data_IF_883030861620
#
_entry.id   IF_883030861620
#
_cell.length_a   1.000
_cell.length_b   1.000
_cell.length_c   1.000
_cell.angle_alpha   90.00
_cell.angle_beta   90.00
_cell.angle_gamma   90.00
#
_symmetry.space_group_name_H-M   'P 1'
#
loop_
_entity.id
_entity.type
_entity.pdbx_description
1 polymer ?
#
# COMPACT_ATOMS: atom_id res chain seq x y z
N UNK A 1 -3.76 7.67 2.65
CA UNK A 1 -2.78 7.40 2.84
C UNK A 1 -2.78 6.71 1.62
N UNK A 2 -3.64 5.52 1.76
CA UNK A 2 -3.61 4.25 0.67
C UNK A 2 -4.01 4.59 -0.71
N UNK A 3 -4.86 5.33 -1.00
CA UNK A 3 -5.17 5.41 -2.06
C UNK A 3 -4.21 6.17 -2.68
N UNK A 4 -2.81 6.94 -1.70
CA UNK A 4 -1.93 7.62 -2.65
C UNK A 4 -0.64 6.69 -3.01
N UNK A 5 -0.84 5.63 -1.88
CA UNK A 5 0.16 4.23 -2.14
C UNK A 5 -0.50 3.81 -3.56
N UNK A 6 -1.56 2.92 -3.60
CA UNK A 6 -2.34 2.57 -4.72
C UNK A 6 -1.98 3.70 -6.26
N UNK A 7 -2.01 4.72 -6.24
CA UNK A 7 -1.99 5.70 -7.32
C UNK A 7 -0.56 5.37 -7.48
N UNK A 8 0.28 5.64 -6.67
CA UNK A 8 1.72 5.27 -7.04
C UNK A 8 2.28 4.18 -7.34
N UNK A 9 1.96 3.43 -6.86
CA UNK A 9 2.13 1.89 -7.75
C UNK A 9 2.00 1.96 -8.77
N UNK A 10 0.76 2.26 -9.33
CA UNK A 10 0.10 2.40 -10.64
C UNK A 10 1.27 3.20 -11.31
N UNK A 11 1.67 4.64 -10.81
CA UNK A 11 2.08 5.43 -11.65
C UNK A 11 3.46 4.96 -12.28
N UNK A 12 4.39 3.96 -10.89
CA UNK A 12 5.13 3.40 -11.66
C UNK A 12 5.21 2.23 -12.63
N UNK A 13 4.33 1.12 -13.05
CA UNK A 13 3.71 0.56 -13.51
C UNK A 13 4.57 -0.81 -13.41
N UNK A 14 5.34 -1.14 -14.90
CA UNK A 14 6.36 -2.25 -14.60
C UNK A 14 6.94 -2.05 -13.66
N UNK A 15 7.75 -0.99 -13.00
CA UNK A 15 8.69 -1.31 -12.30
C UNK A 15 8.27 -1.05 -11.10
N UNK A 16 7.25 -1.11 -10.58
CA UNK A 16 6.09 -1.27 -9.68
C UNK A 16 6.71 -2.79 -8.21
N UNK A 17 6.55 -3.82 -9.41
CA UNK A 17 6.90 -4.90 -8.89
C UNK A 17 8.13 -5.96 -9.87
N UNK A 18 9.31 -5.24 -10.01
CA UNK A 18 10.41 -5.58 -10.80
C UNK A 18 10.60 -7.25 -10.07
N UNK A 19 10.91 -8.63 -10.53
CA UNK A 19 11.13 -9.70 -10.53
C UNK A 19 13.01 -9.94 -10.20
N UNK A 20 12.97 -9.82 -8.96
CA UNK A 20 14.42 -9.46 -8.34
C UNK A 20 15.24 -10.39 -7.84
N UNK A 21 15.41 -11.91 -8.27
CA UNK A 21 15.33 -13.19 -8.06
C UNK A 21 16.55 -13.17 -8.68
N UNK A 22 17.69 -13.63 -8.82
CA UNK A 22 18.78 -13.83 -8.79
C UNK A 22 19.89 -12.15 -9.55
N UNK A 23 19.02 -11.17 -8.89
CA UNK A 23 19.57 -9.99 -9.31
C UNK A 23 20.58 -9.50 -8.32
N UNK A 24 22.16 -9.20 -8.17
CA UNK A 24 22.93 -8.56 -7.21
C UNK A 24 22.59 -7.56 -6.98
N UNK A 25 23.07 -7.68 -5.28
CA UNK A 25 22.57 -6.46 -4.64
C UNK A 25 22.47 -4.98 -4.64
N UNK A 26 23.40 -4.70 -5.92
CA UNK A 26 23.29 -3.35 -6.41
C UNK A 26 22.83 -3.23 -7.46
N UNK A 27 22.13 -4.18 -8.56
CA UNK A 27 21.23 -4.05 -9.72
C UNK A 27 19.68 -3.71 -9.27
N UNK A 28 19.47 -2.36 -9.73
CA UNK A 28 18.12 -1.58 -9.43
C UNK A 28 17.68 -1.98 -10.98
N UNK A 29 15.83 -2.35 -10.82
CA UNK A 29 15.59 -2.59 -11.96
C UNK A 29 14.44 -1.06 -12.00
N UNK A 30 14.71 -0.67 -13.18
CA UNK A 30 13.43 0.82 -13.08
C UNK A 30 14.42 2.05 -12.31
N UNK A 31 13.52 3.52 -12.03
CA UNK A 31 14.34 4.69 -11.82
C UNK A 31 14.17 4.20 -9.86
N UNK A 32 14.79 5.08 -9.57
CA UNK A 32 14.85 5.22 -8.10
C UNK A 32 13.96 5.19 -7.07
N UNK A 33 12.93 6.06 -7.32
CA UNK A 33 11.65 6.04 -6.79
C UNK A 33 10.63 5.31 -6.98
N UNK A 34 10.87 4.33 -7.67
CA UNK A 34 10.02 2.98 -7.71
C UNK A 34 10.39 1.50 -6.90
N UNK A 35 11.73 1.84 -6.24
CA UNK A 35 11.93 0.97 -5.54
C UNK A 35 11.16 1.03 -4.02
N UNK A 36 10.90 -0.17 -3.92
CA UNK A 36 10.02 -0.34 -2.30
C UNK A 36 8.77 0.22 -2.23
N UNK A 37 8.01 0.98 -3.23
CA UNK A 37 6.30 1.21 -3.22
C UNK A 37 5.73 -0.06 -3.77
N UNK A 38 5.92 -1.25 -3.48
CA UNK A 38 4.57 -2.26 -3.74
C UNK A 38 5.10 -2.75 -2.46
N UNK A 39 5.81 -2.84 -1.61
CA UNK A 39 6.03 -2.93 0.05
C UNK A 39 5.08 -2.06 0.82
N UNK A 40 5.83 -0.63 0.45
CA UNK A 40 4.58 0.48 1.22
C UNK A 40 2.99 0.43 1.48
N UNK A 41 3.04 0.00 -0.32
CA UNK A 41 1.56 -0.34 -0.40
C UNK A 41 0.66 -1.69 0.34
N UNK A 42 1.43 -3.11 0.29
CA UNK A 42 1.53 -3.76 0.97
C UNK A 42 0.96 -3.52 2.91
N UNK A 43 2.07 -2.89 2.92
CA UNK A 43 2.39 -2.57 4.65
C UNK A 43 1.00 -1.74 5.02
N UNK A 44 1.03 -0.96 4.22
CA UNK A 44 -0.47 0.26 4.34
C UNK A 44 -1.59 -0.47 4.22
N UNK A 45 -1.66 -1.64 3.64
CA UNK A 45 -2.75 -2.56 3.21
C UNK A 45 -2.84 -3.31 4.45
N UNK A 46 -1.66 -4.52 4.88
CA UNK A 46 -2.01 -4.69 6.13
C UNK A 46 -2.65 -4.26 7.29
N UNK A 47 -1.71 -2.92 7.51
CA UNK A 47 -2.23 -2.15 8.51
C UNK A 47 -3.58 -1.81 8.85
N UNK A 48 -4.47 -1.31 7.78
CA UNK A 48 -6.04 -1.14 7.96
C UNK A 48 -6.75 -3.04 8.02
N UNK A 49 -5.79 -3.67 7.70
CA UNK A 49 -6.63 -5.16 8.41
C UNK A 49 -6.35 -5.35 9.30
N UNK A 50 -5.34 -5.58 10.22
CA UNK A 50 -5.02 -5.50 11.53
C UNK A 50 -5.95 -4.78 12.37
N UNK A 51 -5.42 -3.03 12.05
CA UNK A 51 -6.29 -2.20 12.51
C UNK A 51 -7.28 -1.57 12.80
N UNK A 52 -8.73 -2.46 12.39
CA UNK A 52 -9.82 -2.61 11.95
C UNK A 52 -10.04 -2.11 10.32
N UNK A 53 -10.69 -2.29 9.50
CA UNK A 53 -10.79 -2.00 8.29
C UNK A 53 -11.80 -0.97 8.65
N UNK A 54 -11.06 0.17 7.52
CA UNK A 54 -11.86 1.79 7.15
C UNK A 54 -13.20 2.06 7.20
N UNK A 55 -13.69 0.19 6.65
CA UNK A 55 -15.86 0.15 6.77
C UNK A 55 -15.72 0.04 8.20
N UNK A 56 -15.23 -0.94 9.14
CA UNK A 56 -15.46 -0.73 10.64
C UNK A 56 -15.80 -0.13 11.15
N UNK A 57 -14.58 0.99 10.81
CA UNK A 57 -14.37 2.19 11.79
C UNK A 57 -15.38 3.53 11.35
N UNK A 58 -15.47 3.54 9.82
CA UNK A 58 -16.91 3.90 9.71
C UNK A 58 -18.53 4.08 10.38
N UNK A 59 -18.39 2.53 10.32
CA UNK A 59 -19.59 1.64 10.86
C UNK A 59 -19.91 2.05 12.48
N UNK A 60 -18.57 2.25 13.17
CA UNK A 60 -18.09 2.28 14.86
C UNK A 60 -18.82 3.94 14.39
N UNK A 61 -18.24 4.63 13.71
CA UNK A 61 -18.81 6.14 13.57
C UNK A 61 -19.87 6.54 13.95
N UNK A 62 -20.70 5.70 12.60
CA UNK A 62 -21.83 5.98 11.87
C UNK A 62 -22.87 5.31 13.40
N UNK A 63 -22.64 4.43 14.07
CA UNK A 63 -23.48 4.20 14.97
C UNK A 63 -23.20 4.71 16.36
N UNK A 64 -21.79 5.18 16.47
CA UNK A 64 -21.68 6.48 17.79
C UNK A 64 -22.63 8.04 17.27
N UNK A 65 -22.68 8.33 16.37
CA UNK A 65 -23.39 9.35 15.87
C UNK A 65 -24.76 8.81 15.98
N UNK A 66 -25.49 8.26 15.67
CA UNK A 66 -27.14 7.59 15.45
C UNK A 66 -27.31 7.54 16.76
N UNK A 67 -26.37 6.68 17.56
CA UNK A 67 -26.79 7.01 19.50
C UNK A 67 -27.61 5.70 19.33
N UNK A 68 -26.39 4.61 18.53
CA UNK A 68 -26.90 2.87 18.58
C UNK A 68 -26.20 2.08 18.90
#
# INVERSE_FOLDING_TARGET
QQRLQELALEAVGHYGAPFLRDLGHNAGVGPDYAQGLAGDMFNGRKTSIYGGSNEIQRNIIAKMVLGL
#
